data_IF_009361395849
#
_entry.id   IF_009361395849
#
_cell.length_a   1.000
_cell.length_b   1.000
_cell.length_c   1.000
_cell.angle_alpha   90.00
_cell.angle_beta   90.00
_cell.angle_gamma   90.00
#
_symmetry.space_group_name_H-M   'P 1'
#
loop_
_entity.id
_entity.type
_entity.pdbx_description
1 polymer ?
#
# COMPACT_ATOMS: atom_id res chain seq x y z
N UNK A 1 -10.73 -16.95 11.84
CA UNK A 1 -10.50 -17.24 10.66
C UNK A 1 -9.42 -16.99 9.59
N UNK A 2 -9.13 -17.07 9.08
CA UNK A 2 -8.08 -15.95 8.61
C UNK A 2 -8.20 -15.93 6.96
N UNK A 3 -8.34 -15.24 6.74
CA UNK A 3 -8.14 -14.93 5.31
C UNK A 3 -7.53 -15.36 4.58
N UNK A 4 -6.98 -15.34 3.47
CA UNK A 4 -6.07 -15.48 2.83
C UNK A 4 -5.73 -14.50 2.07
N UNK A 5 -5.61 -13.68 2.66
CA UNK A 5 -5.35 -12.55 1.26
C UNK A 5 -3.48 -12.00 1.33
N UNK A 6 -3.43 -11.61 -0.17
CA UNK A 6 -2.07 -11.57 -0.16
C UNK A 6 -1.19 -10.33 0.48
N UNK A 7 0.04 -10.53 0.15
CA UNK A 7 0.48 -9.54 0.64
C UNK A 7 0.38 -7.90 0.45
N UNK A 8 0.03 -7.96 -1.05
CA UNK A 8 0.08 -6.18 -1.51
C UNK A 8 -1.67 -6.10 -0.96
N UNK A 9 -2.59 -7.44 -0.74
CA UNK A 9 -3.89 -6.80 -0.28
C UNK A 9 -3.68 -5.92 1.11
N UNK A 10 -2.88 -7.00 1.96
CA UNK A 10 -2.84 -6.29 3.28
C UNK A 10 -2.23 -5.31 3.00
N UNK A 11 -0.71 -4.67 2.53
CA UNK A 11 -0.70 -2.85 2.24
C UNK A 11 -1.02 -2.50 2.13
N UNK A 12 -2.11 -2.51 0.79
CA UNK A 12 -3.23 -1.83 0.80
C UNK A 12 -4.16 -1.46 1.87
N UNK A 13 -4.56 -2.56 2.52
CA UNK A 13 -5.45 -2.20 3.59
C UNK A 13 -4.59 -1.39 4.31
N UNK A 14 -3.71 -1.32 5.01
CA UNK A 14 -3.22 -1.03 5.86
C UNK A 14 -3.08 0.92 5.60
N UNK A 15 -2.70 0.90 4.60
CA UNK A 15 -2.53 2.28 3.78
C UNK A 15 -4.13 3.11 3.69
N UNK A 16 -5.05 2.08 3.98
CA UNK A 16 -6.49 2.96 3.40
C UNK A 16 -6.27 3.50 4.93
N UNK A 17 -6.11 2.59 6.08
CA UNK A 17 -6.20 3.23 7.26
C UNK A 17 -5.45 3.87 7.87
N UNK A 18 -4.33 4.31 7.26
CA UNK A 18 -3.61 5.30 8.22
C UNK A 18 -3.54 6.54 6.65
N UNK A 19 -3.77 6.96 5.83
CA UNK A 19 -4.16 7.85 4.71
C UNK A 19 -4.52 9.03 5.35
N UNK A 20 -4.99 9.04 6.65
CA UNK A 20 -4.85 10.43 7.38
C UNK A 20 -3.64 11.12 7.51
N UNK A 21 -3.16 10.28 8.16
CA UNK A 21 -1.27 10.74 9.10
C UNK A 21 -0.25 10.82 7.41
N UNK A 22 -0.12 11.66 7.00
CA UNK A 22 0.71 11.67 6.13
C UNK A 22 2.12 11.08 6.19
N UNK A 23 2.72 11.27 7.12
CA UNK A 23 3.89 10.79 7.71
C UNK A 23 3.98 9.03 7.40
N UNK A 24 2.89 8.53 8.64
CA UNK A 24 3.19 7.66 8.86
C UNK A 24 2.26 6.68 7.59
N UNK A 25 1.80 7.33 6.89
CA UNK A 25 1.56 6.58 5.46
C UNK A 25 2.61 6.45 4.66
N UNK A 26 3.78 7.32 4.23
CA UNK A 26 4.84 7.79 3.40
C UNK A 26 5.59 6.41 4.68
N UNK A 27 5.93 6.60 5.68
CA UNK A 27 6.56 5.47 6.13
C UNK A 27 6.04 3.93 6.02
N UNK A 28 4.84 3.59 5.90
CA UNK A 28 4.34 2.50 5.56
C UNK A 28 4.36 2.01 4.21
N UNK A 29 4.07 3.33 3.87
CA UNK A 29 4.37 3.17 1.94
C UNK A 29 5.25 2.52 1.70
N UNK A 30 6.49 2.83 2.09
CA UNK A 30 7.98 2.73 1.69
C UNK A 30 8.57 1.38 2.03
N UNK A 31 8.12 1.24 3.74
CA UNK A 31 8.17 -0.32 4.04
C UNK A 31 7.39 -1.45 3.38
N UNK A 32 6.32 -1.71 2.89
CA UNK A 32 5.86 -2.17 2.03
C UNK A 32 6.36 -2.84 0.84
N UNK A 33 7.09 -1.71 0.08
CA UNK A 33 7.72 -2.29 -0.58
C UNK A 33 8.99 -3.52 -0.24
N UNK A 34 9.58 -3.81 0.91
CA UNK A 34 10.22 -4.48 0.93
C UNK A 34 9.82 -5.97 1.01
N UNK A 35 8.01 -5.98 1.43
CA UNK A 35 7.81 -7.25 1.66
C UNK A 35 7.06 -7.92 0.51
N UNK A 36 6.92 -6.67 -0.48
CA UNK A 36 6.62 -7.28 -1.87
C UNK A 36 7.62 -7.90 -2.85
N UNK A 37 7.30 -8.69 -3.66
CA UNK A 37 8.39 -9.34 -4.78
C UNK A 37 8.16 -7.86 -5.69
N UNK A 38 8.91 -8.17 -6.82
CA UNK A 38 8.93 -7.03 -7.55
C UNK A 38 7.91 -6.50 -8.63
N UNK A 39 7.30 -7.22 -9.21
CA UNK A 39 6.11 -6.72 -9.64
C UNK A 39 5.11 -7.40 -9.12
N UNK A 40 4.66 -6.89 -7.59
CA UNK A 40 3.90 -6.38 -6.85
C UNK A 40 4.42 -4.66 -6.54
N UNK A 41 5.44 -5.06 -6.43
CA UNK A 41 5.76 -3.43 -6.22
C UNK A 41 5.04 -2.35 -6.98
N UNK A 42 5.46 -2.78 -8.21
CA UNK A 42 4.95 -1.92 -9.62
C UNK A 42 3.03 -1.66 -9.34
N UNK A 43 3.00 -2.97 -9.19
CA UNK A 43 1.17 -2.71 -8.95
C UNK A 43 0.80 -2.10 -7.83
N UNK A 44 1.33 -1.99 -6.61
CA UNK A 44 1.01 -1.55 -5.58
C UNK A 44 1.51 0.09 -6.13
N UNK A 45 2.52 0.24 -6.47
CA UNK A 45 2.99 2.12 -6.71
C UNK A 45 1.96 2.30 -7.45
N UNK A 46 1.29 1.69 -8.68
CA UNK A 46 0.62 2.28 -9.89
C UNK A 46 -0.82 2.48 -8.74
N UNK A 47 -1.48 1.62 -8.30
CA UNK A 47 -2.72 1.87 -7.22
C UNK A 47 -2.28 3.01 -6.08
N UNK A 48 -1.56 2.93 -5.50
CA UNK A 48 -0.78 4.03 -4.76
C UNK A 48 -1.43 5.42 -5.08
N UNK A 49 -0.65 5.74 -6.53
CA UNK A 49 -0.81 6.96 -7.33
C UNK A 49 -2.31 7.08 -7.58
N UNK A 50 -3.25 6.49 -8.13
CA UNK A 50 -4.08 6.66 -8.66
C UNK A 50 -4.94 6.62 -7.65
N UNK A 51 -5.17 5.85 -6.23
CA UNK A 51 -5.98 5.73 -5.12
C UNK A 51 -5.65 7.32 -4.47
N UNK A 52 -4.52 7.51 -4.52
CA UNK A 52 -4.61 9.01 -3.30
C UNK A 52 -3.66 9.79 -4.24
N UNK A 53 -3.11 9.56 -5.37
CA UNK A 53 -2.12 11.12 -5.77
C UNK A 53 -3.23 11.43 -7.13
N UNK A 54 -4.48 10.68 -7.43
CA UNK A 54 -5.03 11.37 -8.73
C UNK A 54 -6.73 11.64 -8.08
N UNK A 55 -6.48 11.82 -6.54
CA UNK A 55 -7.51 12.17 -6.63
C UNK A 55 -7.48 13.71 -6.18
N UNK A 56 -7.23 14.84 -6.68
CA UNK A 56 -6.94 15.71 -6.47
C UNK A 56 -8.00 16.73 -6.68
#
# INVERSE_FOLDING_TARGET
MRLKISMIEYCKTILKKISFNRKLFLKEYRKSFEYLAPHEQIQFRKWARETFYSQR
#
